data_IF_783791471935
#
_entry.id   IF_783791471935
#
_cell.length_a   1.000
_cell.length_b   1.000
_cell.length_c   1.000
_cell.angle_alpha   90.00
_cell.angle_beta   90.00
_cell.angle_gamma   90.00
#
_symmetry.space_group_name_H-M   'P 1'
#
loop_
_entity.id
_entity.type
_entity.pdbx_description
1 polymer ?
#
# COMPACT_ATOMS: atom_id res chain seq x y z
N UNK A 1 0.85 -11.33 -36.80
CA UNK A 1 -0.71 -10.95 -36.27
C UNK A 1 0.04 -10.54 -34.78
N UNK A 2 -0.34 -9.54 -34.38
CA UNK A 2 0.45 -8.65 -33.60
C UNK A 2 -0.29 -8.83 -32.45
N UNK A 3 0.57 -8.94 -31.31
CA UNK A 3 0.79 -9.48 -30.21
C UNK A 3 0.36 -8.38 -29.54
N UNK A 4 -1.25 -8.58 -29.01
CA UNK A 4 -1.69 -7.71 -28.36
C UNK A 4 -1.04 -7.56 -26.74
N UNK A 5 -0.24 -6.34 -26.50
CA UNK A 5 0.44 -5.94 -24.80
C UNK A 5 -0.79 -6.63 -23.78
N UNK A 6 -0.20 -7.94 -23.26
CA UNK A 6 -0.69 -8.43 -22.43
C UNK A 6 -0.92 -6.88 -21.15
N UNK A 7 -1.79 -6.92 -20.54
CA UNK A 7 -2.27 -5.73 -19.67
C UNK A 7 -1.42 -5.98 -18.96
N UNK A 8 -0.58 -4.65 -19.34
CA UNK A 8 0.43 -5.18 -17.35
C UNK A 8 0.15 -4.83 -16.20
N UNK A 9 0.62 -5.95 -15.33
CA UNK A 9 -0.05 -5.87 -14.11
C UNK A 9 -0.20 -4.73 -13.50
N UNK A 10 -0.57 -4.30 -12.20
CA UNK A 10 -0.56 -3.09 -11.15
C UNK A 10 -0.26 -3.71 -10.30
N UNK A 11 1.04 -3.59 -9.72
CA UNK A 11 1.48 -4.06 -8.27
C UNK A 11 1.08 -2.99 -6.74
N UNK A 12 0.64 -3.00 -6.31
CA UNK A 12 0.74 -1.98 -4.84
C UNK A 12 1.59 -2.75 -3.72
N UNK A 13 2.16 -2.13 -3.39
CA UNK A 13 3.20 -2.65 -2.06
C UNK A 13 2.77 -1.42 -0.92
N UNK A 14 2.37 -1.86 0.15
CA UNK A 14 2.06 -1.46 1.49
C UNK A 14 3.11 -1.40 1.88
N UNK A 15 4.52 -0.88 2.30
CA UNK A 15 5.37 -0.95 3.13
C UNK A 15 5.17 0.13 4.62
N UNK A 16 5.12 -0.78 5.71
CA UNK A 16 4.56 -0.36 6.88
C UNK A 16 5.98 -0.53 8.09
N UNK A 17 7.23 -0.08 7.94
CA UNK A 17 8.27 0.31 8.36
C UNK A 17 8.84 1.50 9.19
N UNK A 18 9.35 1.97 10.31
CA UNK A 18 9.57 3.36 10.59
C UNK A 18 11.04 3.63 10.12
N UNK A 19 11.78 2.52 9.77
CA UNK A 19 13.08 2.88 9.31
C UNK A 19 13.65 2.59 7.73
N UNK A 20 13.73 3.64 7.16
CA UNK A 20 13.70 3.17 5.67
C UNK A 20 15.18 2.71 5.02
N UNK A 21 15.92 1.93 6.48
CA UNK A 21 17.38 0.87 5.51
C UNK A 21 16.99 0.14 6.45
N UNK A 22 15.53 -0.27 6.85
CA UNK A 22 15.41 -1.97 6.89
C UNK A 22 15.22 -2.91 6.28
N UNK A 23 15.27 -4.23 7.03
CA UNK A 23 15.41 -4.99 5.84
C UNK A 23 13.58 -5.54 5.42
N UNK A 24 12.83 -4.61 5.99
CA UNK A 24 11.25 -4.44 5.20
C UNK A 24 11.21 -3.86 3.73
N UNK A 25 12.02 -2.35 3.91
CA UNK A 25 12.78 -1.60 2.52
C UNK A 25 13.09 -2.33 1.92
N UNK A 26 14.25 -3.64 2.33
CA UNK A 26 14.87 -3.55 1.11
C UNK A 26 13.59 -4.49 0.60
N UNK A 27 12.93 -5.25 0.97
CA UNK A 27 12.45 -6.67 0.25
C UNK A 27 11.03 -5.84 -0.83
N UNK A 28 10.47 -4.71 0.38
CA UNK A 28 9.56 -3.65 -0.85
C UNK A 28 10.48 -3.66 -2.25
N UNK A 29 11.34 -2.54 -1.89
CA UNK A 29 12.44 -2.43 -3.25
C UNK A 29 12.50 -4.02 -4.01
N UNK A 30 13.37 -4.85 -3.27
CA UNK A 30 13.32 -6.06 -4.54
C UNK A 30 11.89 -6.26 -4.84
N UNK A 31 10.53 -5.99 -4.64
CA UNK A 31 9.98 -7.04 -5.01
C UNK A 31 9.49 -5.70 -5.97
N UNK A 32 9.58 -4.73 -6.15
CA UNK A 32 8.98 -3.34 -7.03
C UNK A 32 10.04 -3.37 -8.13
N UNK A 33 11.19 -4.17 -7.87
CA UNK A 33 12.17 -4.17 -9.03
C UNK A 33 12.01 -5.71 -9.91
N UNK A 34 11.77 -6.63 -9.13
CA UNK A 34 11.36 -7.61 -9.94
C UNK A 34 9.82 -7.80 -10.46
N UNK A 35 9.04 -7.35 -10.21
CA UNK A 35 7.18 -6.76 -10.81
C UNK A 35 8.25 -5.63 -12.04
N UNK A 36 8.97 -4.75 -12.07
CA UNK A 36 9.38 -4.07 -13.07
C UNK A 36 9.91 -4.56 -14.05
N UNK A 37 10.68 -5.76 -13.58
CA UNK A 37 11.34 -6.52 -14.96
C UNK A 37 10.39 -7.50 -15.41
N UNK A 38 9.80 -7.83 -15.61
CA UNK A 38 8.95 -8.68 -15.95
C UNK A 38 8.15 -7.78 -16.51
N UNK A 39 8.09 -6.56 -16.87
CA UNK A 39 7.46 -5.57 -17.39
C UNK A 39 5.97 -4.81 -17.25
N UNK A 40 5.72 -5.00 -15.85
CA UNK A 40 4.57 -4.64 -14.92
C UNK A 40 4.79 -3.51 -14.46
N UNK A 41 3.73 -3.16 -13.89
CA UNK A 41 3.53 -1.73 -12.85
C UNK A 41 3.57 -1.76 -11.55
N UNK A 42 4.72 -1.26 -10.85
CA UNK A 42 4.92 -1.21 -9.15
C UNK A 42 5.19 -0.03 -8.67
N UNK A 43 4.34 0.37 -7.91
CA UNK A 43 4.33 1.29 -6.83
C UNK A 43 4.12 0.76 -5.11
N UNK A 44 5.03 1.93 -4.82
CA UNK A 44 5.33 1.45 -3.31
C UNK A 44 4.38 2.69 -2.42
N UNK A 45 3.38 2.11 -1.41
CA UNK A 45 2.88 3.11 -0.28
C UNK A 45 3.59 3.09 0.81
N UNK A 46 4.58 3.65 0.65
CA UNK A 46 5.28 3.62 2.45
C UNK A 46 4.42 4.84 3.01
N UNK A 47 4.20 3.95 4.35
CA UNK A 47 2.80 4.12 5.44
C UNK A 47 3.54 5.79 6.28
N UNK A 48 4.64 5.08 6.75
CA UNK A 48 5.50 5.80 7.24
C UNK A 48 6.05 6.92 6.60
N UNK A 49 6.52 6.81 5.50
CA UNK A 49 7.15 7.97 5.25
C UNK A 49 5.98 9.09 4.58
N UNK A 50 5.39 8.45 3.93
CA UNK A 50 3.60 9.11 3.90
C UNK A 50 3.06 10.12 5.07
N UNK A 51 3.39 9.58 6.37
CA UNK A 51 2.36 10.30 7.64
C UNK A 51 1.37 9.73 7.54
N UNK A 52 1.15 8.44 6.91
CA UNK A 52 -0.27 8.16 7.19
C UNK A 52 -1.02 7.97 8.85
N UNK A 53 -2.11 8.25 8.86
CA UNK A 53 -3.07 8.18 10.50
C UNK A 53 -3.52 7.11 10.14
N UNK A 54 -3.08 6.32 11.04
CA UNK A 54 -3.70 5.31 11.15
C UNK A 54 -4.45 4.92 12.04
N UNK A 55 -5.45 5.99 12.70
CA UNK A 55 -6.24 6.70 13.80
C UNK A 55 -7.72 7.00 13.18
N UNK A 56 -8.85 5.41 12.96
CA UNK A 56 -9.56 5.82 12.75
C UNK A 56 -11.06 6.73 13.68
N UNK A 57 -10.97 8.15 12.75
CA UNK A 57 -11.84 9.10 13.85
C UNK A 57 -13.32 8.78 13.37
N UNK A 58 -13.87 9.82 14.72
CA UNK A 58 -15.46 9.08 14.72
C UNK A 58 -16.30 9.60 13.84
N UNK A 59 -15.73 10.56 12.88
CA UNK A 59 -16.51 11.24 11.80
C UNK A 59 -16.27 10.12 10.36
N UNK A 60 -15.02 9.20 9.98
CA UNK A 60 -14.71 8.41 9.40
C UNK A 60 -16.21 7.11 9.28
N UNK A 61 -16.42 6.96 10.84
CA UNK A 61 -17.28 5.69 10.53
C UNK A 61 -18.47 5.16 9.88
N UNK A 62 -18.41 4.46 8.95
CA UNK A 62 -19.28 4.10 8.19
C UNK A 62 -20.93 4.10 8.36
N UNK A 63 -20.95 3.57 9.54
CA UNK A 63 -23.17 3.85 10.04
C UNK A 63 -23.07 5.59 10.19
N UNK A 64 -22.42 5.92 10.08
CA UNK A 64 -22.45 7.49 10.85
C UNK A 64 -23.04 8.02 9.38
N UNK A 65 -24.26 9.39 9.95
CA UNK A 65 -25.19 10.27 8.82
C UNK A 65 -24.22 11.02 8.88
N UNK A 66 -24.05 11.47 7.45
CA UNK A 66 -23.18 12.54 7.41
C UNK A 66 -21.13 11.88 7.18
N UNK A 67 -20.71 10.62 6.95
CA UNK A 67 -19.49 10.19 7.11
C UNK A 67 -18.83 10.87 5.92
N UNK A 68 -17.55 11.18 6.25
CA UNK A 68 -16.54 11.64 4.66
C UNK A 68 -15.36 11.11 5.19
N UNK A 69 -14.85 10.23 4.77
CA UNK A 69 -13.15 9.79 4.15
C UNK A 69 -12.40 11.08 4.40
N UNK A 70 -11.86 10.72 5.19
CA UNK A 70 -10.19 11.82 4.99
C UNK A 70 -9.71 11.94 3.76
N UNK A 71 -8.50 13.16 3.60
CA UNK A 71 -8.14 13.32 2.60
C UNK A 71 -7.13 12.11 2.16
N UNK A 72 -6.20 11.46 3.43
CA UNK A 72 -5.21 10.69 3.08
C UNK A 72 -5.83 9.21 2.69
N UNK A 73 -7.22 8.64 3.58
CA UNK A 73 -7.83 7.54 3.09
C UNK A 73 -8.36 7.40 1.98
N UNK A 74 -9.04 8.87 1.49
CA UNK A 74 -9.32 8.85 0.23
C UNK A 74 -8.12 8.82 -1.08
N UNK A 75 -7.27 9.38 -1.03
CA UNK A 75 -5.51 9.58 -1.82
C UNK A 75 -5.50 7.46 -1.74
N UNK A 76 -5.33 6.75 -0.68
CA UNK A 76 -5.17 5.95 -0.71
C UNK A 76 -5.90 4.94 -1.32
N UNK A 77 -7.39 5.24 -1.22
CA UNK A 77 -8.29 4.25 -2.41
C UNK A 77 -8.05 4.57 -3.71
N UNK A 78 -8.14 5.48 -3.69
CA UNK A 78 -7.54 6.21 -5.59
C UNK A 78 -6.54 5.52 -5.70
N UNK A 79 -5.19 5.49 -5.13
CA UNK A 79 -4.02 4.68 -5.20
C UNK A 79 -4.45 3.21 -5.28
N UNK A 80 -5.16 2.39 -5.03
CA UNK A 80 -5.37 1.29 -4.56
C UNK A 80 -7.07 0.92 -6.43
N UNK A 81 -7.17 1.54 -6.69
CA UNK A 81 -8.04 1.91 -7.34
C UNK A 81 -7.61 1.32 -8.50
N UNK A 82 -7.86 -0.04 -8.74
CA UNK A 82 -6.99 -0.87 -10.39
C UNK A 82 -5.91 -1.24 -10.25
N UNK A 83 -5.65 -1.95 -8.96
CA UNK A 83 -4.46 -2.49 -8.54
C UNK A 83 -4.61 -4.26 -8.88
N UNK A 84 -3.70 -5.01 -9.44
CA UNK A 84 -4.46 -6.15 -9.73
C UNK A 84 -3.52 -7.22 -8.46
N UNK A 85 -2.52 -6.46 -7.91
CA UNK A 85 -1.96 -7.16 -6.98
C UNK A 85 -1.99 -6.42 -5.85
N UNK A 86 -2.23 -6.38 -4.38
CA UNK A 86 -1.51 -6.06 -3.07
C UNK A 86 -0.91 -6.40 -2.12
N UNK A 87 0.45 -6.27 -2.29
CA UNK A 87 1.42 -6.70 -1.17
C UNK A 87 1.85 -6.05 -0.04
N UNK A 88 1.66 -6.82 1.32
CA UNK A 88 1.53 -6.25 2.21
C UNK A 88 3.08 -6.41 2.64
N UNK A 89 4.21 -5.41 3.04
CA UNK A 89 5.48 -5.88 3.19
C UNK A 89 6.03 -4.86 5.20
N UNK A 90 5.64 -5.80 6.28
CA UNK A 90 5.80 -5.40 7.55
C UNK A 90 6.65 -6.01 8.28
N UNK A 91 7.33 -5.66 9.30
CA UNK A 91 7.62 -7.03 10.51
C UNK A 91 6.68 -7.47 11.30
N UNK A 92 6.83 -8.64 11.73
CA UNK A 92 5.69 -9.37 13.14
C UNK A 92 6.06 -8.78 14.38
N UNK A 93 5.42 -8.17 15.00
CA UNK A 93 5.17 -7.67 16.14
C UNK A 93 3.77 -7.84 16.97
N UNK A 94 4.58 -8.29 17.80
CA UNK A 94 3.23 -9.12 18.69
C UNK A 94 2.89 -10.07 18.13
N UNK A 95 3.17 -10.89 17.48
CA UNK A 95 2.26 -11.70 16.03
C UNK A 95 1.67 -11.58 15.46
N UNK A 96 1.62 -9.59 14.79
CA UNK A 96 0.76 -9.23 13.74
C UNK A 96 1.54 -7.89 13.18
N UNK A 97 0.55 -7.48 12.23
CA UNK A 97 0.97 -6.30 11.93
C UNK A 97 1.20 -5.22 12.44
N UNK A 98 2.26 -4.26 12.18
CA UNK A 98 2.57 -3.08 13.13
C UNK A 98 1.20 -2.25 13.04
N UNK A 99 0.78 -1.47 14.16
CA UNK A 99 -0.32 -0.89 14.74
C UNK A 99 -0.70 0.69 13.38
N UNK A 100 0.23 0.67 13.07
CA UNK A 100 0.33 1.66 11.56
C UNK A 100 -0.59 1.10 10.44
N UNK A 101 -0.49 -0.67 10.34
CA UNK A 101 -0.83 -0.75 9.16
C UNK A 101 -2.64 -2.00 9.47
N UNK A 102 -2.10 -1.97 10.67
CA UNK A 102 -3.94 -2.27 11.41
C UNK A 102 -4.83 -1.18 11.21
N UNK A 103 -4.18 0.21 11.26
CA UNK A 103 -5.40 1.10 11.53
C UNK A 103 -5.23 1.71 9.45
#
# INVERSE_FOLDING_TARGET
MADSPAARGRHTIILAHPDPGSFNAAVADAYADAVREYGQEATIRDLYAMGFDPLLKNEERPDRRGSSLSRDVRAELDALTGSDVIALVYPIWFGMPPAMLKG
#
